data_IF_067324429094
#
_entry.id   IF_067324429094
#
_cell.length_a   1.000
_cell.length_b   1.000
_cell.length_c   1.000
_cell.angle_alpha   90.00
_cell.angle_beta   90.00
_cell.angle_gamma   90.00
#
_symmetry.space_group_name_H-M   'P 1'
#
loop_
_entity.id
_entity.type
_entity.pdbx_description
1 polymer ?
#
# COMPACT_ATOMS: atom_id res chain seq x y z
N UNK A 1 -17.90 23.12 -14.91
CA UNK A 1 -18.07 21.40 -14.68
C UNK A 1 -16.08 20.83 -14.99
N UNK A 2 -15.59 21.90 -14.21
CA UNK A 2 -14.44 21.40 -14.44
C UNK A 2 -13.11 21.90 -13.07
N UNK A 3 -13.69 22.71 -12.19
CA UNK A 3 -12.75 22.27 -10.93
C UNK A 3 -13.13 21.44 -9.83
N UNK A 4 -13.26 20.34 -10.50
CA UNK A 4 -13.55 18.76 -9.93
C UNK A 4 -12.40 18.17 -9.68
N UNK A 5 -12.35 17.84 -11.37
CA UNK A 5 -11.30 17.26 -11.99
C UNK A 5 -9.77 17.96 -10.89
N UNK A 6 -9.86 19.21 -11.20
CA UNK A 6 -8.76 20.20 -10.51
C UNK A 6 -8.51 19.62 -9.08
N UNK A 7 -9.51 19.80 -8.46
CA UNK A 7 -9.39 19.18 -6.73
C UNK A 7 -9.19 18.45 -6.70
N UNK A 8 -9.89 16.96 -7.29
CA UNK A 8 -9.10 15.60 -7.51
C UNK A 8 -7.88 15.08 -7.88
N UNK A 9 -7.48 15.88 -8.69
CA UNK A 9 -5.85 16.08 -8.82
C UNK A 9 -4.88 16.21 -8.12
N UNK A 10 -5.42 17.38 -7.26
CA UNK A 10 -4.56 17.78 -6.44
C UNK A 10 -4.85 16.77 -5.05
N UNK A 11 -5.79 16.66 -4.46
CA UNK A 11 -5.72 15.66 -3.98
C UNK A 11 -5.20 14.08 -3.72
N UNK A 12 -5.15 13.66 -4.71
CA UNK A 12 -4.54 12.52 -5.27
C UNK A 12 -3.28 12.56 -5.45
N UNK A 13 -2.79 13.48 -5.63
CA UNK A 13 -0.91 14.08 -5.58
C UNK A 13 -0.67 14.47 -4.04
N UNK A 14 -1.51 14.62 -3.11
CA UNK A 14 -1.48 14.84 -1.66
C UNK A 14 -1.78 13.49 -0.80
N UNK A 15 -2.10 13.25 -1.71
CA UNK A 15 -2.33 11.17 -0.42
C UNK A 15 -1.41 10.88 -1.33
N UNK A 16 -0.66 10.90 -2.11
CA UNK A 16 0.61 10.13 -2.55
C UNK A 16 1.99 10.67 -1.73
N UNK A 17 1.73 11.84 -1.74
CA UNK A 17 2.80 12.23 -0.59
C UNK A 17 2.25 11.82 0.81
N UNK A 18 1.28 12.16 1.36
CA UNK A 18 0.97 11.35 2.44
C UNK A 18 1.08 9.67 2.83
N UNK A 19 1.05 9.16 1.02
CA UNK A 19 1.08 7.52 1.53
C UNK A 19 1.76 6.80 2.47
N UNK A 20 3.31 7.08 2.60
CA UNK A 20 4.22 6.51 3.28
C UNK A 20 4.10 6.83 4.33
N UNK A 21 3.37 7.85 5.17
CA UNK A 21 3.50 8.49 6.58
C UNK A 21 2.02 8.06 6.91
N UNK A 22 1.35 7.35 6.50
CA UNK A 22 -0.29 6.88 6.84
C UNK A 22 0.15 5.16 6.86
N UNK A 23 -1.17 4.81 7.64
CA UNK A 23 -1.41 3.33 7.22
C UNK A 23 -1.99 2.68 5.53
N UNK A 24 -1.85 3.38 5.28
CA UNK A 24 -2.04 3.43 3.62
C UNK A 24 -0.68 2.42 3.46
N UNK A 25 0.52 2.80 3.87
CA UNK A 25 1.64 2.31 3.54
C UNK A 25 1.69 0.59 3.42
N UNK A 26 0.33 -0.56 4.23
CA UNK A 26 0.04 -1.48 4.78
C UNK A 26 -0.27 -2.25 3.14
N UNK A 27 -0.98 -1.31 1.96
CA UNK A 27 -1.19 -1.69 0.42
C UNK A 27 -0.27 -2.46 0.37
N UNK A 28 1.01 -1.92 0.49
CA UNK A 28 2.51 -2.40 -0.16
C UNK A 28 3.20 -4.06 0.03
N UNK A 29 2.49 -3.96 1.56
CA UNK A 29 2.40 -5.04 2.25
C UNK A 29 1.32 -6.32 1.80
N UNK A 30 0.20 -6.31 0.92
CA UNK A 30 -0.50 -6.96 0.48
C UNK A 30 -0.04 -8.64 0.37
N UNK A 31 -0.60 -9.31 1.24
CA UNK A 31 0.32 -10.97 1.85
C UNK A 31 -0.19 -11.59 -0.06
N UNK A 32 0.39 -11.63 -0.48
CA UNK A 32 0.09 -11.86 -2.76
C UNK A 32 0.91 -13.15 -2.18
N UNK A 33 1.90 -13.37 -1.58
CA UNK A 33 3.09 -14.46 -1.64
C UNK A 33 2.14 -15.53 -0.78
N UNK A 34 0.94 -15.16 0.47
CA UNK A 34 0.84 -16.19 1.51
C UNK A 34 -0.23 -17.10 0.44
N UNK A 35 -0.81 -16.72 -1.13
CA UNK A 35 -1.21 -17.83 -1.74
C UNK A 35 -0.33 -18.92 -2.30
N UNK A 36 1.05 -19.00 -2.33
CA UNK A 36 1.70 -19.65 -3.30
C UNK A 36 2.67 -20.50 -1.65
N UNK A 37 2.68 -19.95 -0.77
CA UNK A 37 3.68 -20.22 0.52
C UNK A 37 2.93 -21.58 1.44
N UNK A 38 4.20 -22.32 1.32
CA UNK A 38 4.16 -23.29 2.23
C UNK A 38 3.54 -23.25 3.63
N UNK A 39 3.11 -23.43 4.31
CA UNK A 39 2.37 -23.61 5.56
C UNK A 39 3.27 -23.40 6.69
N UNK A 40 4.33 -24.60 6.74
CA UNK A 40 4.99 -24.83 7.92
C UNK A 40 6.40 -23.95 7.39
N UNK A 41 6.48 -23.02 7.93
CA UNK A 41 7.58 -22.07 8.55
C UNK A 41 8.78 -22.41 9.26
N UNK A 42 9.84 -23.06 9.50
CA UNK A 42 10.62 -23.27 10.09
C UNK A 42 12.22 -22.50 10.26
N UNK A 43 12.41 -21.51 10.99
CA UNK A 43 13.47 -21.01 11.12
C UNK A 43 14.42 -21.73 11.59
N UNK A 44 15.69 -22.05 10.85
CA UNK A 44 16.93 -22.62 11.70
C UNK A 44 17.63 -21.66 12.12
N UNK A 45 17.87 -21.66 13.95
CA UNK A 45 18.83 -20.76 14.19
C UNK A 45 20.04 -21.01 14.16
N UNK A 46 21.06 -20.27 13.48
CA UNK A 46 22.51 -19.89 13.50
C UNK A 46 22.85 -19.15 14.49
#
# INVERSE_FOLDING_TARGET
MAFIFRLHLVLGMTLFVLFPFSRLVHIWSAPVEYLTRKYQIVRARR
#
